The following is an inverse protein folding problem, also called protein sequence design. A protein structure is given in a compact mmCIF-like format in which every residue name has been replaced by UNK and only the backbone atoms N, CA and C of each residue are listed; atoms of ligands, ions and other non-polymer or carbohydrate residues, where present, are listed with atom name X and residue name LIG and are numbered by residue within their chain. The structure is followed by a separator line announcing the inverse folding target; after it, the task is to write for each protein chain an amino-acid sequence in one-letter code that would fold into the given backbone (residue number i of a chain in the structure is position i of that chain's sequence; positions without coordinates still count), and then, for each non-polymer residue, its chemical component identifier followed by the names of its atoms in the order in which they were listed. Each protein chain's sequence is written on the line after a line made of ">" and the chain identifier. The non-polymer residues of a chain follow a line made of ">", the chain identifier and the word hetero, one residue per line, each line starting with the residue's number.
data_IF_395654695990
#
_entry.id   IF_395654695990
#
_cell.length_a   1.000
_cell.length_b   1.000
_cell.length_c   1.000
_cell.angle_alpha   90.00
_cell.angle_beta   90.00
_cell.angle_gamma   90.00
#
_symmetry.space_group_name_H-M   'P 1'
#
loop_
_entity.id
_entity.type
_entity.pdbx_description
1 polymer ?
#
# COMPACT_ATOMS: atom_id res chain seq x y z
N UNK A 1 -9.71 -14.47 13.16
CA UNK A 1 -8.50 -13.44 12.87
C UNK A 1 -9.23 -12.11 13.09
N UNK A 2 -8.99 -11.05 14.09
CA UNK A 2 -9.08 -10.12 14.42
C UNK A 2 -8.62 -9.31 13.01
N UNK A 3 -9.18 -7.75 12.98
CA UNK A 3 -8.68 -6.60 11.66
C UNK A 3 -7.20 -6.65 11.76
N UNK A 4 -6.23 -6.63 10.87
CA UNK A 4 -4.57 -6.53 10.81
C UNK A 4 -4.61 -5.17 10.97
N UNK A 5 -5.60 -4.30 10.71
CA UNK A 5 -4.77 -2.67 10.93
C UNK A 5 -5.57 -2.13 12.07
N UNK A 6 -4.74 -1.10 12.71
CA UNK A 6 -5.31 -0.15 13.70
C UNK A 6 -6.66 0.45 13.75
N UNK A 7 -7.68 0.75 13.65
CA UNK A 7 -8.54 1.63 13.65
C UNK A 7 -8.09 3.32 14.60
N UNK A 8 -8.60 4.11 13.85
CA UNK A 8 -7.91 5.68 14.12
C UNK A 8 -8.08 5.54 15.49
N UNK A 9 -9.21 5.05 16.00
CA UNK A 9 -9.40 4.87 17.72
C UNK A 9 -8.27 4.25 18.53
N UNK A 10 -8.34 3.42 17.69
CA UNK A 10 -7.03 2.60 18.55
C UNK A 10 -5.82 2.64 18.40
N UNK A 11 -5.21 3.78 17.49
CA UNK A 11 -4.48 4.13 17.31
C UNK A 11 -4.54 5.45 18.84
N UNK A 12 -5.29 6.11 18.61
CA UNK A 12 -5.14 7.26 19.37
C UNK A 12 -5.19 6.85 20.95
N UNK A 13 -6.22 6.17 21.39
CA UNK A 13 -5.27 5.53 22.79
C UNK A 13 -4.54 4.83 23.01
N UNK A 14 -3.51 4.16 22.01
CA UNK A 14 -2.39 3.35 22.54
C UNK A 14 -1.53 4.67 22.69
N UNK A 15 -1.50 5.26 21.72
CA UNK A 15 -0.90 7.17 22.02
C UNK A 15 -0.86 7.90 22.77
N UNK A 16 -2.24 7.85 23.75
CA UNK A 16 -2.27 8.16 25.02
C UNK A 16 -2.35 7.75 26.42
N UNK A 17 -1.75 6.37 25.65
CA UNK A 17 -1.14 5.57 26.85
C UNK A 17 0.29 5.54 27.43
N UNK A 18 1.00 5.28 25.88
CA UNK A 18 1.95 5.78 25.96
C UNK A 18 2.57 7.32 26.32
N UNK A 19 1.76 7.86 26.37
CA UNK A 19 2.07 9.54 27.15
C UNK A 19 2.16 9.63 28.85
N UNK A 20 1.00 8.39 29.05
CA UNK A 20 0.84 8.37 30.36
C UNK A 20 1.83 7.44 30.53
N UNK A 21 2.45 7.00 30.05
CA UNK A 21 3.92 6.31 30.22
C UNK A 21 3.54 4.76 31.01
N UNK A 22 2.28 3.86 30.27
CA UNK A 22 1.73 2.44 30.84
C UNK A 22 2.82 2.08 30.14
N UNK A 23 3.18 0.65 31.02
CA UNK A 23 4.06 -0.32 30.44
C UNK A 23 3.33 -0.79 29.08
N UNK A 24 4.08 -1.28 28.11
CA UNK A 24 3.59 -1.76 27.21
C UNK A 24 3.34 -3.45 26.72
N UNK A 25 3.71 -3.87 28.10
CA UNK A 25 3.03 -5.42 28.05
C UNK A 25 1.09 -4.77 28.94
N UNK A 26 0.97 -3.95 29.46
CA UNK A 26 -0.27 -3.22 29.78
C UNK A 26 -0.70 -2.85 28.51
N UNK A 27 -0.46 -2.22 27.93
CA UNK A 27 -1.04 -1.70 26.70
C UNK A 27 -1.51 -2.93 25.24
N UNK A 28 -0.43 -4.10 25.27
CA UNK A 28 -0.87 -4.82 24.67
C UNK A 28 -1.75 -5.81 25.48
N UNK A 29 -2.25 -6.24 26.27
CA UNK A 29 -3.34 -6.92 27.40
C UNK A 29 -4.47 -6.25 26.99
N UNK A 30 -4.43 -4.96 27.28
CA UNK A 30 -5.71 -3.73 27.03
C UNK A 30 -6.50 -3.44 25.61
N UNK A 31 -5.87 -3.70 24.69
CA UNK A 31 -5.59 -3.85 22.79
C UNK A 31 -5.78 -5.07 22.25
N UNK A 32 -5.10 -6.02 22.79
CA UNK A 32 -5.06 -7.68 22.40
C UNK A 32 -4.00 -7.88 21.13
N UNK A 33 -2.93 -6.60 20.68
CA UNK A 33 -2.53 -6.18 19.98
C UNK A 33 -0.80 -6.94 20.61
N UNK A 34 -0.20 -7.05 19.48
CA UNK A 34 1.40 -7.78 19.70
C UNK A 34 2.09 -6.52 19.92
N UNK A 35 3.17 -6.29 20.67
CA UNK A 35 4.30 -5.56 20.76
C UNK A 35 4.83 -5.29 19.70
N UNK A 36 5.15 -5.77 18.16
CA UNK A 36 5.51 -4.96 17.15
C UNK A 36 4.67 -4.14 16.95
N UNK A 37 3.53 -4.22 16.81
CA UNK A 37 2.63 -3.11 16.12
C UNK A 37 2.18 -2.06 16.71
N UNK A 38 2.52 -2.11 17.90
CA UNK A 38 2.56 -1.05 19.09
C UNK A 38 4.13 0.35 18.57
N UNK A 39 4.89 -0.86 19.04
CA UNK A 39 6.29 -0.21 18.99
C UNK A 39 5.98 0.36 17.30
N UNK A 40 6.10 -0.04 16.38
CA UNK A 40 5.77 0.09 15.05
C UNK A 40 5.03 1.81 14.61
N UNK A 41 3.72 1.62 16.04
CA UNK A 41 3.11 3.05 15.90
C UNK A 41 3.94 4.05 16.39
N UNK A 42 4.61 3.84 17.95
CA UNK A 42 4.60 4.76 18.22
C UNK A 42 5.89 5.21 17.57
N UNK A 43 7.19 4.66 16.80
CA UNK A 43 7.88 5.11 16.01
C UNK A 43 7.75 5.29 14.78
N UNK A 44 7.01 5.32 14.23
CA UNK A 44 5.57 5.75 13.13
C UNK A 44 5.58 7.50 13.49
N UNK A 45 4.95 7.37 14.91
CA UNK A 45 3.93 8.91 15.54
C UNK A 45 5.94 10.04 15.92
N UNK A 46 6.97 9.53 16.68
CA UNK A 46 7.75 9.75 16.54
C UNK A 46 8.21 10.83 15.64
N UNK A 47 8.03 10.03 14.04
CA UNK A 47 8.97 10.67 13.06
C UNK A 47 8.29 12.10 12.51
N UNK A 48 6.82 12.29 13.20
CA UNK A 48 5.94 13.19 12.46
C UNK A 48 5.93 14.57 13.38
N UNK A 49 6.36 15.81 12.61
CA UNK A 49 6.22 17.00 13.33
C UNK A 49 5.08 17.19 14.20
N UNK A 50 4.95 17.69 15.47
CA UNK A 50 3.66 18.03 16.13
C UNK A 50 2.42 18.75 15.45
N UNK A 51 1.40 18.50 15.70
CA UNK A 51 -0.09 18.60 14.46
C UNK A 51 -0.16 18.54 13.47
N UNK A 52 0.95 17.57 13.28
CA UNK A 52 1.12 16.93 11.66
C UNK A 52 0.45 15.89 11.54
N UNK A 53 -1.17 15.87 10.76
CA UNK A 53 -1.50 14.37 10.36
C UNK A 53 -0.69 14.04 8.73
N UNK A 54 -0.39 12.72 9.26
CA UNK A 54 0.50 12.31 8.16
C UNK A 54 -0.58 11.44 6.72
N UNK A 55 0.14 12.09 5.87
CA UNK A 55 -0.90 11.71 4.38
C UNK A 55 -0.95 10.18 4.34
N UNK A 56 -2.15 9.39 3.82
CA UNK A 56 -2.05 8.64 3.72
C UNK A 56 -1.74 8.25 2.73
N UNK A 57 -1.03 6.48 3.26
CA UNK A 57 -0.05 6.22 1.94
C UNK A 57 -0.90 6.10 0.89
N UNK A 58 -0.54 6.74 -0.24
CA UNK A 58 -1.28 6.64 -1.79
C UNK A 58 -1.54 4.63 -2.02
N UNK A 59 -1.85 4.11 -1.77
CA UNK A 59 -1.22 2.57 -2.74
C UNK A 59 -1.27 2.86 -3.97
N UNK A 60 -0.08 3.03 -4.65
CA UNK A 60 0.40 2.83 -5.86
C UNK A 60 0.30 1.26 -6.47
N UNK A 61 -0.81 0.91 -6.88
CA UNK A 61 -0.73 -0.40 -7.48
C UNK A 61 0.37 -0.50 -8.48
N UNK A 62 1.24 -2.39 -8.58
CA UNK A 62 2.42 -2.34 -9.08
C UNK A 62 2.47 -1.17 -10.64
N UNK A 63 3.34 -1.02 -10.64
CA UNK A 63 3.63 -0.62 -12.02
C UNK A 63 3.08 -1.13 -13.53
N UNK A 64 2.55 -0.91 -14.44
CA UNK A 64 2.15 -1.63 -15.47
C UNK A 64 3.26 -2.30 -16.28
N UNK A 65 3.25 -3.04 -16.83
CA UNK A 65 3.77 -4.09 -17.66
C UNK A 65 4.15 -3.67 -18.76
N UNK A 66 3.03 -2.51 -19.60
CA UNK A 66 3.30 -2.35 -20.66
C UNK A 66 3.50 -0.61 -20.38
N UNK A 67 4.04 -0.11 -21.16
CA UNK A 67 4.00 1.48 -21.63
C UNK A 67 3.09 1.86 -22.42
N UNK A 68 2.27 2.98 -21.90
CA UNK A 68 1.17 4.02 -22.96
C UNK A 68 2.01 3.62 -24.68
N UNK A 69 3.24 3.81 -24.92
CA UNK A 69 3.60 3.96 -26.37
C UNK A 69 3.00 2.20 -26.90
N UNK A 70 3.73 1.19 -26.01
CA UNK A 70 3.35 0.23 -26.38
C UNK A 70 1.49 -0.18 -26.43
N UNK A 71 0.83 0.09 -25.22
CA UNK A 71 -0.68 -0.03 -25.42
C UNK A 71 -1.08 1.16 -26.62
N UNK A 72 -0.56 1.70 -27.10
CA UNK A 72 -1.23 2.52 -28.00
C UNK A 72 -1.17 2.15 -29.28
N UNK A 73 -0.19 1.29 -29.54
CA UNK A 73 0.38 0.61 -30.67
C UNK A 73 -0.81 -0.80 -30.55
N UNK A 74 -0.60 -1.80 -29.78
CA UNK A 74 -1.76 -2.55 -29.71
C UNK A 74 -2.98 -2.01 -30.02
N UNK A 75 -3.40 -0.74 -29.41
CA UNK A 75 -4.67 -0.60 -29.90
C UNK A 75 -4.91 -0.39 -31.44
N UNK A 76 -3.93 0.07 -31.52
CA UNK A 76 -3.75 0.41 -33.38
C UNK A 76 -4.01 -0.46 -34.21
N UNK A 77 -3.05 -1.86 -33.75
CA UNK A 77 -3.31 -3.29 -34.41
C UNK A 77 -4.31 -3.91 -34.24
N UNK A 78 -4.74 -3.79 -33.18
CA UNK A 78 -6.71 -4.59 -33.23
C UNK A 78 -7.62 -3.73 -33.90
N UNK A 79 -7.41 -2.52 -34.23
CA UNK A 79 -8.42 -1.75 -34.80
C UNK A 79 -8.22 -1.68 -36.27
N UNK A 80 -6.97 -2.38 -36.92
CA UNK A 80 -7.12 -2.78 -38.16
C UNK A 80 -7.17 -4.11 -38.38
N UNK A 81 -6.99 -4.40 -37.45
CA UNK A 81 -7.62 -6.27 -38.05
C UNK A 81 -7.88 -6.68 -36.08
N UNK A 82 -9.60 -6.99 -36.11
CA UNK A 82 -9.97 -7.11 -35.12
C UNK A 82 -10.11 -8.86 -34.80
N UNK A 83 -9.73 -9.40 -35.49
CA UNK A 83 -9.37 -10.77 -35.62
C UNK A 83 -8.08 -11.79 -35.09
N UNK A 84 -7.44 -10.50 -35.14
CA UNK A 84 -5.72 -10.71 -34.66
C UNK A 84 -5.52 -11.51 -33.31
N UNK A 85 -5.28 -12.70 -32.89
CA UNK A 85 -5.26 -12.84 -31.94
C UNK A 85 -3.96 -12.40 -30.91
N UNK A 86 -3.59 -12.46 -29.59
CA UNK A 86 -2.69 -11.79 -28.84
C UNK A 86 -1.56 -12.25 -28.90
N UNK A 87 -1.29 -13.65 -29.22
CA UNK A 87 -0.14 -14.50 -29.87
C UNK A 87 0.97 -13.72 -31.72
N UNK A 88 -0.49 -13.44 -31.66
CA UNK A 88 0.24 -12.16 -33.08
C UNK A 88 0.36 -11.13 -33.31
N UNK A 89 -0.52 -10.85 -32.11
CA UNK A 89 0.60 -9.31 -31.58
C UNK A 89 1.62 -9.23 -31.13
N UNK A 90 2.19 -10.04 -30.02
CA UNK A 90 2.98 -10.25 -29.45
C UNK A 90 4.22 -10.82 -30.45
N UNK A 91 4.42 -11.36 -31.26
CA UNK A 91 5.24 -11.14 -32.57
C UNK A 91 5.17 -10.32 -33.61
N UNK A 92 4.14 -9.17 -33.86
CA UNK A 92 4.70 -8.01 -34.05
C UNK A 92 4.93 -6.75 -33.13
N UNK A 93 4.66 -6.89 -31.57
CA UNK A 93 5.16 -5.70 -31.13
C UNK A 93 6.81 -6.41 -30.19
N UNK A 94 7.25 -7.43 -30.70
CA UNK A 94 8.74 -7.95 -30.31
C UNK A 94 9.22 -7.76 -31.21
N UNK A 95 10.27 -6.73 -31.72
CA UNK A 95 11.27 -7.15 -32.46
C UNK A 95 12.17 -8.00 -31.96
N UNK A 96 12.86 -9.29 -33.22
CA UNK A 96 13.32 -10.08 -32.58
C UNK A 96 14.97 -9.96 -32.16
N UNK A 97 14.79 -10.00 -31.07
CA UNK A 97 16.62 -9.96 -30.17
C UNK A 97 17.60 -10.77 -31.25
#
# INVERSE_FOLDING_TARGET
>A
MGPRNLTDEEKARIMAWELDNVPLSEICRRTGRENFTIKRLVAAACGLPPNVIPPYKTYHGRPRKTTEGTDNFLQREVLKDPRITAAQLKKNSMPAC
#
